data_IF_744820633092
#
_entry.id   IF_744820633092
#
_cell.length_a   1.000
_cell.length_b   1.000
_cell.length_c   1.000
_cell.angle_alpha   90.00
_cell.angle_beta   90.00
_cell.angle_gamma   90.00
#
_symmetry.space_group_name_H-M   'P 1'
#
loop_
_entity.id
_entity.type
_entity.pdbx_description
1 polymer ?
#
# COMPACT_ATOMS: atom_id res chain seq x y z
N UNK A 1 -16.91 6.27 13.65
CA UNK A 1 -15.47 6.79 13.91
C UNK A 1 -15.28 7.96 13.59
N UNK A 2 -14.70 8.48 12.25
CA UNK A 2 -14.57 10.29 12.23
C UNK A 2 -15.00 10.99 12.80
N UNK A 3 -16.73 11.15 13.13
CA UNK A 3 -17.18 11.83 13.80
C UNK A 3 -17.16 11.87 15.13
N UNK A 4 -17.10 10.75 16.15
CA UNK A 4 -17.10 10.80 17.08
C UNK A 4 -15.47 11.24 17.58
N UNK A 5 -14.49 10.93 17.15
CA UNK A 5 -13.02 11.35 16.84
C UNK A 5 -12.82 12.77 16.90
N UNK A 6 -13.54 13.65 15.84
CA UNK A 6 -13.60 15.06 15.96
C UNK A 6 -13.36 16.36 17.03
N UNK A 7 -14.04 15.60 18.05
CA UNK A 7 -13.60 16.24 19.14
C UNK A 7 -12.42 16.43 19.78
N UNK A 8 -11.50 15.40 19.58
CA UNK A 8 -10.47 14.79 20.09
C UNK A 8 -9.78 15.56 19.04
N UNK A 9 -9.18 15.71 17.91
CA UNK A 9 -8.25 16.65 17.35
C UNK A 9 -7.21 17.47 17.79
N UNK A 10 -6.07 17.57 17.91
CA UNK A 10 -5.41 19.15 18.57
C UNK A 10 -4.45 19.10 17.16
N UNK A 11 -3.98 20.37 16.78
CA UNK A 11 -3.37 20.75 15.75
C UNK A 11 -2.27 20.39 15.45
N UNK A 12 -1.33 19.30 15.73
CA UNK A 12 -0.22 18.60 15.93
C UNK A 12 0.03 17.75 14.97
N UNK A 13 -0.85 17.75 13.95
CA UNK A 13 -0.63 17.23 12.61
C UNK A 13 -1.68 17.72 12.05
N UNK A 14 -1.41 17.80 10.52
CA UNK A 14 -2.34 18.10 9.53
C UNK A 14 -3.79 17.55 9.42
N UNK A 15 -5.08 18.39 9.41
CA UNK A 15 -6.11 17.54 9.57
C UNK A 15 -6.74 15.95 8.34
N UNK A 16 -5.92 16.25 7.31
CA UNK A 16 -5.61 15.23 6.64
C UNK A 16 -4.91 13.76 6.59
N UNK A 17 -3.64 14.04 7.76
CA UNK A 17 -3.10 13.22 8.38
C UNK A 17 -3.23 12.74 9.39
N UNK A 18 -4.51 13.21 10.21
CA UNK A 18 -5.63 12.80 11.51
C UNK A 18 -6.15 11.69 10.71
N UNK A 19 -6.52 12.24 9.38
CA UNK A 19 -7.98 11.50 8.85
C UNK A 19 -7.34 10.41 8.24
N UNK A 20 -6.24 10.23 7.81
CA UNK A 20 -5.57 9.26 7.00
C UNK A 20 -5.51 8.08 8.19
N UNK A 21 -4.78 8.62 9.82
CA UNK A 21 -4.14 8.16 10.74
C UNK A 21 -5.90 7.10 11.24
N UNK A 22 -6.69 7.53 11.20
CA UNK A 22 -8.50 7.16 11.19
C UNK A 22 -9.11 5.74 10.76
N UNK A 23 -8.74 6.47 9.25
CA UNK A 23 -9.13 5.55 8.13
C UNK A 23 -7.80 4.37 8.00
N UNK A 24 -6.85 4.58 8.54
CA UNK A 24 -6.01 3.65 7.84
C UNK A 24 -6.18 2.28 9.07
N UNK A 25 -5.66 3.05 10.20
CA UNK A 25 -6.16 1.64 11.59
C UNK A 25 -7.51 1.59 11.61
N UNK A 26 -8.42 1.60 11.20
CA UNK A 26 -9.69 1.45 10.85
C UNK A 26 -9.69 0.16 9.97
N UNK A 27 -9.48 0.41 9.19
CA UNK A 27 -9.21 -0.47 7.46
C UNK A 27 -8.19 -1.89 8.16
N UNK A 28 -7.15 -1.45 8.84
CA UNK A 28 -6.35 -2.54 9.30
C UNK A 28 -7.22 -3.21 10.34
N UNK A 29 -7.88 -2.69 11.37
CA UNK A 29 -8.04 -3.63 12.48
C UNK A 29 -9.59 -4.09 11.77
N UNK A 30 -10.35 -3.78 10.70
CA UNK A 30 -11.03 -4.98 10.43
C UNK A 30 -10.49 -5.70 9.03
N UNK A 31 -9.57 -5.46 8.45
CA UNK A 31 -8.91 -6.50 7.37
C UNK A 31 -8.00 -7.78 8.49
N UNK A 32 -7.90 -7.12 9.58
CA UNK A 32 -7.24 -8.27 10.82
C UNK A 32 -8.41 -9.43 11.56
N UNK A 33 -9.36 -8.39 11.72
CA UNK A 33 -10.51 -9.12 12.26
C UNK A 33 -11.53 -10.09 11.09
N UNK A 34 -11.48 -9.75 10.13
CA UNK A 34 -11.72 -10.43 9.27
C UNK A 34 -10.91 -11.65 8.89
N UNK A 35 -9.66 -11.80 8.90
CA UNK A 35 -8.68 -12.45 8.68
C UNK A 35 -8.94 -13.50 9.62
N UNK A 36 -8.70 -13.22 10.59
CA UNK A 36 -9.61 -13.94 12.09
C UNK A 36 -10.76 -14.76 11.93
N UNK A 37 -11.56 -14.40 11.25
CA UNK A 37 -12.87 -14.96 11.18
C UNK A 37 -12.78 -15.95 9.91
N UNK A 38 -11.81 -15.97 9.18
CA UNK A 38 -11.83 -16.84 8.12
C UNK A 38 -10.55 -17.76 8.00
N UNK A 39 -10.19 -18.97 8.39
CA UNK A 39 -9.86 -19.78 8.41
C UNK A 39 -8.92 -19.72 6.69
N UNK A 40 -8.01 -20.06 6.50
CA UNK A 40 -7.67 -20.02 5.21
C UNK A 40 -8.02 -20.66 4.17
N UNK A 41 -9.02 -20.07 3.10
CA UNK A 41 -8.96 -19.69 1.67
C UNK A 41 -8.64 -18.81 1.14
N UNK A 42 -7.49 -18.72 0.26
CA UNK A 42 -6.71 -17.86 -0.51
C UNK A 42 -7.51 -17.54 -1.43
N UNK A 43 -8.09 -16.07 -0.40
CA UNK A 43 -9.22 -15.04 -1.29
C UNK A 43 -7.95 -13.85 -2.29
N UNK A 44 -8.68 -14.45 -3.65
CA UNK A 44 -7.77 -13.31 -4.37
C UNK A 44 -8.50 -12.17 -4.59
N UNK A 45 -7.52 -11.19 -3.76
CA UNK A 45 -7.96 -9.67 -3.82
C UNK A 45 -8.62 -9.13 -5.09
N UNK A 46 -9.16 -8.45 -5.66
CA UNK A 46 -9.63 -8.51 -6.76
C UNK A 46 -9.52 -6.33 -6.76
N UNK A 47 -8.38 -5.90 -7.27
CA UNK A 47 -8.10 -4.71 -7.45
C UNK A 47 -8.42 -3.82 -8.31
N UNK A 48 -9.98 -3.62 -7.65
CA UNK A 48 -10.35 -2.61 -8.84
C UNK A 48 -10.27 -1.06 -8.40
N UNK A 49 -9.11 -0.50 -9.11
CA UNK A 49 -9.08 0.35 -9.16
C UNK A 49 -9.23 1.40 -10.76
N UNK A 50 -10.26 2.27 -11.45
CA UNK A 50 -10.32 2.96 -12.12
C UNK A 50 -8.87 3.65 -12.49
N UNK A 51 -8.58 3.28 -13.31
CA UNK A 51 -7.43 4.07 -14.17
C UNK A 51 -7.77 4.98 -14.85
N UNK A 52 -7.58 6.46 -14.75
CA UNK A 52 -8.13 7.62 -16.35
C UNK A 52 -7.14 7.44 -16.91
N UNK A 53 -7.81 7.41 -17.90
CA UNK A 53 -7.16 7.26 -19.58
C UNK A 53 -6.12 8.32 -19.75
N UNK A 54 -5.07 7.72 -20.39
CA UNK A 54 -3.72 8.87 -19.93
C UNK A 54 -3.96 9.64 -21.19
N UNK A 55 -3.10 10.30 -21.23
CA UNK A 55 -3.40 11.71 -22.72
C UNK A 55 -3.23 10.71 -23.72
N UNK A 56 -3.71 11.99 -25.10
CA UNK A 56 -3.48 11.15 -26.38
C UNK A 56 -2.03 11.14 -26.91
N UNK A 57 -1.38 10.60 -26.36
CA UNK A 57 0.10 10.80 -26.64
C UNK A 57 0.74 9.24 -26.36
N UNK A 58 0.21 8.49 -26.22
CA UNK A 58 0.88 7.07 -25.39
C UNK A 58 0.53 5.96 -26.39
N UNK A 59 1.51 5.41 -27.35
CA UNK A 59 1.12 4.30 -27.72
C UNK A 59 0.07 3.25 -27.22
N UNK A 60 -0.39 2.36 -28.10
CA UNK A 60 -1.01 0.76 -27.20
C UNK A 60 0.00 0.06 -26.77
N UNK A 61 1.51 -0.19 -27.08
CA UNK A 61 1.95 -1.16 -26.63
C UNK A 61 3.02 -0.43 -25.10
N UNK A 62 3.10 0.96 -24.98
CA UNK A 62 3.50 1.53 -24.10
C UNK A 62 2.86 1.56 -23.00
N UNK A 63 1.12 1.32 -23.39
CA UNK A 63 0.03 1.27 -22.15
C UNK A 63 0.33 0.19 -21.59
N UNK A 64 0.07 -0.57 -22.56
CA UNK A 64 0.14 -2.32 -21.64
C UNK A 64 1.25 -2.66 -21.28
N UNK A 65 2.63 -1.95 -21.47
CA UNK A 65 3.74 -2.81 -20.90
C UNK A 65 4.04 -2.00 -19.37
N UNK A 66 3.05 -0.22 -19.89
CA UNK A 66 3.21 0.35 -18.07
C UNK A 66 1.98 -0.77 -17.01
N UNK A 67 0.92 -1.20 -17.75
CA UNK A 67 0.25 -1.88 -17.34
C UNK A 67 0.31 -3.06 -16.86
N UNK A 68 1.27 -3.70 -17.29
CA UNK A 68 1.66 -4.97 -16.93
C UNK A 68 2.86 -5.17 -15.47
N UNK A 69 3.48 -3.87 -15.92
CA UNK A 69 4.82 -3.29 -14.72
C UNK A 69 4.22 -3.04 -13.50
N UNK A 70 2.87 -2.33 -13.64
CA UNK A 70 2.31 -1.33 -12.57
C UNK A 70 1.44 -2.99 -11.43
N UNK A 71 0.95 -4.18 -12.55
CA UNK A 71 0.32 -4.97 -11.89
C UNK A 71 1.46 -5.93 -11.17
N UNK A 72 2.69 -5.93 -11.99
CA UNK A 72 3.71 -7.09 -11.36
C UNK A 72 3.88 -6.17 -10.03
N UNK A 73 4.78 -5.16 -10.26
CA UNK A 73 4.73 -4.41 -8.74
C UNK A 73 3.67 -4.23 -7.88
N UNK A 74 2.24 -4.16 -7.91
CA UNK A 74 1.46 -4.28 -6.87
C UNK A 74 1.26 -5.72 -6.40
N UNK A 75 1.20 -6.48 -6.99
CA UNK A 75 1.11 -8.28 -6.91
C UNK A 75 2.68 -8.55 -5.93
N UNK A 76 3.84 -7.87 -6.20
CA UNK A 76 5.03 -8.13 -5.42
C UNK A 76 5.04 -7.49 -3.78
N UNK A 77 4.15 -5.79 -3.96
CA UNK A 77 4.12 -5.37 -3.23
C UNK A 77 3.01 -6.16 -1.95
N UNK A 78 1.83 -6.68 -2.30
CA UNK A 78 1.12 -7.45 -1.99
C UNK A 78 1.95 -8.79 -1.04
N UNK A 79 2.81 -9.18 -1.73
CA UNK A 79 3.52 -10.44 -1.21
C UNK A 79 4.06 -10.12 0.71
N UNK A 80 4.57 -8.85 0.69
CA UNK A 80 5.33 -8.34 1.93
C UNK A 80 4.33 -8.63 3.12
N UNK A 81 4.88 -8.60 4.16
CA UNK A 81 4.33 -8.24 5.88
C UNK A 81 3.82 -7.38 5.39
N UNK A 82 2.28 -7.16 6.48
CA UNK A 82 1.26 -6.03 6.22
C UNK A 82 2.21 -4.81 6.85
N UNK A 83 3.34 -4.74 7.71
CA UNK A 83 3.56 -3.66 8.24
C UNK A 83 4.40 -2.79 7.23
N UNK A 84 5.07 -3.92 6.86
CA UNK A 84 6.46 -3.21 5.97
C UNK A 84 5.80 -2.83 4.67
N UNK A 85 4.48 -3.35 3.79
CA UNK A 85 3.56 -3.07 2.84
C UNK A 85 3.27 -2.14 3.09
N UNK A 86 2.32 -1.55 4.32
CA UNK A 86 1.64 -0.34 4.80
C UNK A 86 3.11 0.90 4.67
N UNK A 87 3.82 0.59 5.24
CA UNK A 87 5.21 1.49 5.07
C UNK A 87 5.74 1.94 3.67
N UNK A 88 5.89 0.88 2.86
CA UNK A 88 5.90 1.31 1.53
C UNK A 88 4.67 1.87 0.75
N UNK A 89 3.47 1.64 0.73
CA UNK A 89 2.56 2.09 0.14
C UNK A 89 2.63 3.23 0.40
N UNK A 90 2.33 4.36 2.01
CA UNK A 90 2.11 5.29 2.02
C UNK A 90 3.41 6.38 1.98
N UNK A 91 4.84 5.77 1.86
CA UNK A 91 5.80 6.02 1.36
C UNK A 91 6.57 6.33 0.42
N UNK A 92 6.42 5.34 -0.71
CA UNK A 92 6.97 5.06 -2.25
C UNK A 92 5.80 5.61 -3.14
N UNK A 93 4.13 4.73 -2.85
CA UNK A 93 3.03 5.59 -3.61
C UNK A 93 2.19 6.79 -2.86
N UNK A 94 2.11 6.72 -2.16
CA UNK A 94 1.37 7.79 -1.77
C UNK A 94 2.07 9.66 -1.12
N UNK A 95 3.66 9.23 -1.10
CA UNK A 95 4.73 10.14 -0.88
C UNK A 95 4.75 10.72 0.25
N UNK A 96 4.26 10.60 1.54
CA UNK A 96 4.36 10.63 2.89
C UNK A 96 5.41 10.76 3.37
N UNK A 97 6.07 11.59 4.64
CA UNK A 97 6.92 12.28 4.73
C UNK A 97 6.99 10.63 5.97
N UNK A 98 8.64 10.54 6.61
CA UNK A 98 8.18 9.28 7.55
C UNK A 98 7.91 10.13 9.13
N UNK A 99 7.65 11.30 9.06
CA UNK A 99 6.90 11.85 10.29
C UNK A 99 5.49 11.83 10.07
N UNK A 100 5.20 11.95 8.85
CA UNK A 100 3.45 11.70 8.97
C UNK A 100 2.97 10.13 9.00
N UNK A 101 4.01 9.75 8.17
CA UNK A 101 3.78 7.75 8.51
C UNK A 101 3.99 7.47 9.97
N UNK A 102 5.12 7.73 10.60
CA UNK A 102 4.84 7.91 12.07
C UNK A 102 3.77 7.98 12.50
N UNK A 103 2.92 9.02 12.72
CA UNK A 103 1.94 9.88 13.03
C UNK A 103 0.75 8.74 12.60
N UNK A 104 0.25 8.64 11.54
CA UNK A 104 -0.62 7.55 10.42
C UNK A 104 -0.87 5.99 11.42
N UNK A 105 0.32 5.76 11.21
CA UNK A 105 0.90 4.28 11.69
C UNK A 105 1.14 4.32 13.32
N UNK A 106 1.12 5.11 14.25
CA UNK A 106 1.30 5.20 15.66
C UNK A 106 2.74 4.33 16.01
N UNK A 107 3.84 4.73 15.58
CA UNK A 107 4.98 4.19 15.53
C UNK A 107 6.19 4.71 15.18
N UNK A 108 7.27 4.71 15.92
CA UNK A 108 8.85 5.12 15.72
C UNK A 108 9.15 5.66 14.29
N UNK A 109 9.70 6.54 14.43
CA UNK A 109 10.54 7.01 13.05
C UNK A 109 12.01 5.66 12.61
N UNK A 110 11.89 4.86 13.80
CA UNK A 110 12.68 4.12 13.74
C UNK A 110 12.25 3.15 13.27
N UNK A 111 11.15 2.88 14.09
CA UNK A 111 10.26 1.24 13.64
C UNK A 111 9.99 1.67 11.55
N UNK A 112 9.84 2.81 11.25
CA UNK A 112 9.30 3.36 9.85
C UNK A 112 10.41 3.05 8.96
N UNK A 113 11.54 3.51 9.59
CA UNK A 113 13.29 3.05 8.58
C UNK A 113 13.32 1.65 8.55
N UNK A 114 13.32 0.98 9.46
CA UNK A 114 13.51 -0.39 9.06
C UNK A 114 12.55 -1.39 8.41
N UNK A 115 11.06 -0.86 8.73
CA UNK A 115 9.81 -1.46 8.18
C UNK A 115 10.26 -1.20 6.61
N UNK A 116 10.13 -0.02 6.07
CA UNK A 116 10.88 0.40 4.97
C UNK A 116 11.98 -0.03 4.13
N UNK A 117 12.81 -0.21 5.14
CA UNK A 117 14.56 -1.00 4.30
C UNK A 117 13.73 -2.25 4.21
N UNK A 118 13.47 -3.08 4.87
CA UNK A 118 13.03 -4.91 4.89
C UNK A 118 12.17 -4.76 3.42
N UNK A 119 11.17 -3.99 3.20
CA UNK A 119 9.85 -3.96 2.71
C UNK A 119 10.83 -3.47 1.11
N UNK A 120 11.30 -2.48 1.09
CA UNK A 120 12.36 -2.42 -0.62
C UNK A 120 13.49 -3.21 -0.31
N UNK A 121 13.59 -3.93 0.33
CA UNK A 121 14.56 -5.06 0.05
C UNK A 121 14.13 -6.47 -0.55
N UNK A 122 12.95 -6.86 0.06
CA UNK A 122 12.37 -7.55 -0.26
C UNK A 122 11.68 -7.62 -1.74
N UNK A 123 10.75 -6.40 -1.82
CA UNK A 123 10.74 -6.26 -3.90
C UNK A 123 12.00 -6.00 -4.62
N UNK A 124 12.87 -5.49 -3.99
CA UNK A 124 14.68 -5.30 -4.80
C UNK A 124 14.10 -7.06 -5.37
N UNK A 125 14.54 -7.68 -4.08
CA UNK A 125 14.92 -9.44 -4.48
C UNK A 125 13.22 -10.33 -5.61
N UNK A 126 12.54 -9.82 -5.32
CA UNK A 126 11.47 -10.37 -5.80
C UNK A 126 11.55 -9.88 -7.45
N UNK A 127 11.70 -8.63 -7.96
CA UNK A 127 11.82 -7.29 -9.03
C UNK A 127 13.23 -7.96 -9.83
N UNK A 128 14.01 -8.38 -9.07
CA UNK A 128 15.19 -9.25 -10.16
C UNK A 128 15.10 -10.22 -10.60
N UNK A 129 13.84 -11.07 -10.04
CA UNK A 129 13.49 -12.14 -10.79
C UNK A 129 12.61 -12.28 -12.15
N UNK A 130 13.40 -12.67 -12.90
CA UNK A 130 12.37 -12.48 -14.78
C UNK A 130 11.18 -13.58 -14.57
N UNK A 131 10.88 -14.11 -13.50
CA UNK A 131 9.79 -15.22 -13.68
C UNK A 131 8.72 -14.17 -13.39
N UNK A 132 8.70 -12.75 -12.45
CA UNK A 132 7.64 -12.03 -12.32
C UNK A 132 7.06 -11.52 -13.52
N UNK A 133 7.68 -11.22 -14.48
CA UNK A 133 7.11 -11.53 -15.90
C UNK A 133 6.79 -12.32 -16.72
N UNK A 134 6.98 -13.23 -16.34
CA UNK A 134 6.85 -14.51 -17.44
C UNK A 134 5.59 -15.61 -16.70
N UNK A 135 4.46 -15.06 -16.64
CA UNK A 135 3.29 -16.43 -16.30
C UNK A 135 2.15 -15.86 -16.97
N UNK A 136 2.02 -16.43 -18.50
CA UNK A 136 0.62 -16.73 -18.87
C UNK A 136 -0.46 -16.28 -18.93
N UNK A 137 -1.63 -15.87 -19.44
CA UNK A 137 -2.71 -16.34 -19.47
C UNK A 137 -2.92 -16.10 -21.16
N UNK A 138 -2.69 -18.05 -21.51
CA UNK A 138 -3.27 -18.69 -22.72
C UNK A 138 -4.86 -18.13 -22.85
#
# INVERSE_FOLDING_TARGET
>A
KVFTSLYGFRENSSFSTWLYRIAVNTCIDFLRKKKEDMLPIKEEMAVGGEIKLGSHTESPEEYVERRELKQALMKAINTLPEEQRMCVILRDIQGFSYTEISDILICSLGTIKSRLYRGRRALKEKLKDPELFSENDV
#
